data_IF_743330562371
#
_entry.id   IF_743330562371
#
_cell.length_a   1.000
_cell.length_b   1.000
_cell.length_c   1.000
_cell.angle_alpha   90.00
_cell.angle_beta   90.00
_cell.angle_gamma   90.00
#
_symmetry.space_group_name_H-M   'P 1'
#
loop_
_entity.id
_entity.type
_entity.pdbx_description
1 polymer ?
#
# COMPACT_ATOMS: atom_id res chain seq x y z
N UNK A 1 8.63 -6.45 -11.56
CA UNK A 1 7.40 -7.17 -10.80
C UNK A 1 6.31 -6.24 -9.99
N UNK A 2 5.27 -5.58 -10.52
CA UNK A 2 4.73 -5.09 -10.13
C UNK A 2 2.76 -5.19 -9.91
N UNK A 3 2.02 -4.92 -8.64
CA UNK A 3 0.68 -5.22 -8.97
C UNK A 3 -0.06 -3.66 -9.41
N UNK A 4 -1.05 -4.00 -10.33
CA UNK A 4 -1.59 -2.87 -10.80
C UNK A 4 -3.12 -2.85 -10.29
N UNK A 5 -3.85 -1.61 -9.58
CA UNK A 5 -4.96 -1.98 -8.79
C UNK A 5 -5.46 -0.53 -9.25
N UNK A 6 -7.17 -1.12 -9.90
CA UNK A 6 -7.50 0.20 -10.22
C UNK A 6 -7.78 1.42 -9.46
N UNK A 7 -7.80 2.37 -10.22
CA UNK A 7 -7.80 3.77 -8.86
C UNK A 7 -9.30 4.06 -8.94
N UNK A 8 -9.98 4.83 -7.71
CA UNK A 8 -10.65 5.30 -7.46
C UNK A 8 -11.34 4.50 -6.03
N UNK A 9 -12.35 5.44 -5.15
CA UNK A 9 -12.74 5.02 -4.37
C UNK A 9 -13.43 3.67 -3.88
N UNK A 10 -14.20 3.49 -5.17
CA UNK A 10 -15.01 2.20 -5.29
C UNK A 10 -14.26 1.19 -4.88
N UNK A 11 -12.73 0.72 -5.07
CA UNK A 11 -11.73 -0.22 -5.26
C UNK A 11 -10.97 0.08 -3.58
N UNK A 12 -11.65 0.92 -2.56
CA UNK A 12 -11.14 1.11 -1.28
C UNK A 12 -12.22 -0.13 -0.58
N UNK A 13 -11.93 -1.58 -0.73
CA UNK A 13 -13.12 -2.41 -0.65
C UNK A 13 -12.08 -3.66 -0.09
N UNK A 14 -12.47 -4.92 0.59
CA UNK A 14 -11.45 -5.73 0.84
C UNK A 14 -11.05 -7.08 -0.38
N UNK A 15 -11.81 -6.68 -1.56
CA UNK A 15 -11.84 -7.17 -2.17
C UNK A 15 -10.32 -7.00 -2.96
N UNK A 16 -10.04 -5.80 -2.89
CA UNK A 16 -9.03 -4.77 -3.58
C UNK A 16 -7.83 -5.33 -2.37
N UNK A 17 -8.04 -5.14 -0.93
CA UNK A 17 -7.13 -5.26 -0.28
C UNK A 17 -6.22 -7.19 -0.18
N UNK A 18 -7.41 -8.25 -0.96
CA UNK A 18 -7.23 -9.35 -1.28
C UNK A 18 -5.87 -9.85 -1.96
N UNK A 19 -6.27 -8.73 -3.12
CA UNK A 19 -5.77 -9.25 -4.58
C UNK A 19 -4.04 -8.68 -3.67
N UNK A 20 -4.12 -7.13 -2.86
CA UNK A 20 -2.48 -7.38 -2.48
C UNK A 20 -1.97 -8.05 -1.38
N UNK A 21 -2.59 -9.44 -0.79
CA UNK A 21 -2.13 -10.19 0.03
C UNK A 21 -1.98 -11.35 -0.57
N UNK A 22 -2.58 -11.36 -1.56
CA UNK A 22 -2.44 -12.74 -2.86
C UNK A 22 -1.16 -12.42 -3.46
N UNK A 23 -1.13 -11.33 -4.17
CA UNK A 23 0.26 -10.94 -4.33
C UNK A 23 1.74 -10.78 -3.97
N UNK A 24 1.49 -10.45 -2.58
CA UNK A 24 2.47 -10.91 -1.38
C UNK A 24 3.05 -12.01 -1.15
N UNK A 25 1.98 -13.12 -1.08
CA UNK A 25 1.64 -14.52 -0.66
C UNK A 25 2.28 -15.46 -2.45
N UNK A 26 1.76 -15.26 -2.78
CA UNK A 26 2.82 -15.73 -4.43
C UNK A 26 4.35 -15.09 -4.09
N UNK A 27 4.36 -14.07 -4.04
CA UNK A 27 5.76 -13.25 -4.25
C UNK A 27 6.81 -13.73 -3.00
N UNK A 28 5.89 -14.48 -2.14
CA UNK A 28 6.85 -15.14 -0.66
C UNK A 28 7.30 -13.67 -0.17
N UNK A 29 6.71 -13.26 -0.13
CA UNK A 29 6.60 -11.60 0.37
C UNK A 29 7.07 -11.98 2.52
N UNK A 30 8.08 -11.75 3.22
CA UNK A 30 8.33 -11.79 4.36
C UNK A 30 8.63 -10.43 5.25
N UNK A 31 8.38 -10.74 6.54
CA UNK A 31 8.89 -9.32 7.22
C UNK A 31 9.56 -8.58 7.01
N UNK A 32 10.79 -8.85 6.04
CA UNK A 32 12.04 -8.06 5.63
C UNK A 32 11.23 -7.36 3.91
N UNK A 33 10.44 -7.51 3.67
CA UNK A 33 10.01 -7.17 2.68
C UNK A 33 9.89 -5.64 2.19
N UNK A 34 10.14 -4.84 1.65
CA UNK A 34 9.77 -3.50 1.42
C UNK A 34 8.89 -3.27 0.37
N UNK A 35 7.62 -2.83 0.92
CA UNK A 35 6.34 -2.36 0.07
C UNK A 35 6.53 -1.01 -0.26
N UNK A 36 6.34 -0.57 -1.80
CA UNK A 36 6.37 0.60 -2.64
C UNK A 36 5.39 0.91 -3.05
N UNK A 37 4.36 1.82 -2.19
CA UNK A 37 3.26 2.52 -2.93
C UNK A 37 3.38 3.49 -3.87
N UNK A 38 3.04 3.73 -5.36
CA UNK A 38 3.13 4.32 -6.46
C UNK A 38 1.76 4.57 -6.98
N UNK A 39 0.82 6.10 -6.35
CA UNK A 39 -0.03 6.40 -6.23
C UNK A 39 -0.47 7.77 -5.82
N UNK A 40 -2.42 7.53 -5.88
CA UNK A 40 -2.92 9.25 -4.79
C UNK A 40 -3.18 8.34 -3.68
N UNK A 41 -4.00 9.27 -2.94
CA UNK A 41 -4.36 8.81 -1.60
C UNK A 41 -5.20 7.29 -1.04
N UNK A 42 -5.67 7.04 -2.63
CA UNK A 42 -6.48 5.77 -2.23
C UNK A 42 -5.55 4.39 -2.19
N UNK A 43 -4.41 4.13 -3.09
CA UNK A 43 -3.51 3.38 -3.38
C UNK A 43 -2.18 3.32 -1.93
N UNK A 44 -2.30 4.43 -1.68
CA UNK A 44 -1.42 4.87 -0.14
C UNK A 44 -2.25 3.95 0.87
N UNK A 45 -3.51 4.47 0.79
CA UNK A 45 -4.25 4.13 2.51
C UNK A 45 -4.51 2.34 2.32
N UNK A 46 -4.67 1.91 0.74
CA UNK A 46 -4.88 0.67 0.94
C UNK A 46 -3.51 0.00 1.20
N UNK A 47 -2.42 0.29 0.25
CA UNK A 47 -1.15 -0.30 0.43
C UNK A 47 -0.96 -0.10 2.14
N UNK A 48 -0.95 1.16 2.58
CA UNK A 48 -0.72 1.30 3.95
C UNK A 48 -1.34 -0.07 5.18
N UNK A 49 -2.72 -0.06 4.88
CA UNK A 49 -3.68 -0.72 5.84
C UNK A 49 -2.65 -2.59 5.22
N UNK A 50 -2.47 -3.02 4.18
CA UNK A 50 -2.30 -4.02 4.03
C UNK A 50 -0.35 -4.42 4.63
N UNK A 51 0.38 -3.36 4.59
CA UNK A 51 1.83 -3.12 4.90
C UNK A 51 1.59 -3.44 6.86
N UNK A 52 0.38 -2.63 7.39
CA UNK A 52 0.66 -2.64 8.26
C UNK A 52 0.07 -4.28 9.76
N UNK A 53 -0.81 -5.08 8.59
CA UNK A 53 -1.46 -6.02 8.79
C UNK A 53 -0.54 -6.79 8.47
N UNK A 54 -0.19 -7.51 7.36
CA UNK A 54 0.74 -8.19 6.60
C UNK A 54 1.28 -8.69 7.67
N UNK A 55 1.86 -9.98 8.08
CA UNK A 55 3.20 -10.27 9.34
C UNK A 55 3.52 -9.68 10.61
N UNK A 56 2.22 -8.69 10.90
CA UNK A 56 2.18 -7.92 12.15
C UNK A 56 3.20 -6.59 11.58
N UNK A 57 3.53 -6.31 10.22
CA UNK A 57 3.69 -4.98 9.99
C UNK A 57 5.04 -5.32 8.73
N UNK A 58 4.66 -4.71 7.98
CA UNK A 58 6.37 -4.91 6.87
C UNK A 58 6.49 -3.36 6.76
N UNK A 59 7.51 -3.14 6.49
CA UNK A 59 8.21 -1.79 6.06
C UNK A 59 7.60 -1.58 4.49
N UNK A 60 7.09 -0.06 4.75
CA UNK A 60 6.83 0.71 3.32
C UNK A 60 7.44 2.11 3.08
N UNK A 61 6.94 2.10 1.95
CA UNK A 61 7.44 3.52 1.15
C UNK A 61 6.24 4.51 0.42
N UNK A 62 5.76 5.21 0.54
CA UNK A 62 4.85 5.73 -0.58
C UNK A 62 5.65 6.97 -1.39
N UNK A 63 4.93 6.80 -2.33
CA UNK A 63 5.36 7.74 -4.03
C UNK A 63 3.75 8.44 -4.17
N UNK A 64 3.45 9.37 -3.41
CA UNK A 64 2.48 9.94 -3.71
C UNK A 64 2.96 11.20 -5.22
N UNK A 65 1.46 10.28 -6.16
CA UNK A 65 1.61 10.87 -7.68
C UNK A 65 0.54 11.93 -7.97
N UNK A 66 -0.74 12.28 -6.58
CA UNK A 66 -1.52 13.26 -6.48
C UNK A 66 -1.28 14.61 -5.29
N UNK A 67 -1.48 15.96 -5.45
CA UNK A 67 -0.91 16.87 -5.20
C UNK A 67 -1.85 17.14 -3.78
N UNK A 68 -2.97 16.27 -3.99
CA UNK A 68 -3.83 16.22 -2.28
C UNK A 68 -3.06 15.24 -1.53
N UNK A 69 -2.38 13.96 -2.14
CA UNK A 69 -1.24 13.17 -1.42
C UNK A 69 -0.49 13.45 -0.58
N UNK A 70 0.30 14.41 -1.23
CA UNK A 70 1.44 15.42 -1.36
C UNK A 70 1.53 16.17 -0.32
N UNK A 71 0.46 16.85 -0.05
CA UNK A 71 -0.05 17.71 0.74
C UNK A 71 -0.46 17.24 2.42
N UNK A 72 -1.71 16.76 2.03
CA UNK A 72 -2.29 15.86 3.12
C UNK A 72 -1.97 14.96 3.96
N UNK A 73 -1.60 13.71 3.56
CA UNK A 73 -1.20 12.49 3.44
C UNK A 73 0.70 12.32 3.55
N UNK A 74 1.46 12.69 3.40
CA UNK A 74 2.70 12.68 3.43
C UNK A 74 3.34 12.76 4.66
N UNK A 75 3.20 11.68 5.97
CA UNK A 75 3.53 11.60 6.89
C UNK A 75 4.74 10.11 6.35
N UNK A 76 5.58 10.69 5.33
CA UNK A 76 6.38 9.62 4.91
C UNK A 76 7.24 9.18 6.27
N UNK A 77 7.48 7.75 6.51
CA UNK A 77 8.14 7.68 8.10
C UNK A 77 6.94 7.63 9.28
N UNK A 78 5.85 6.99 9.45
CA UNK A 78 5.22 6.13 10.35
C UNK A 78 6.48 5.31 11.05
N UNK A 79 7.20 5.89 11.15
CA UNK A 79 7.65 5.24 12.61
C UNK A 79 7.32 5.27 14.12
N UNK A 80 6.21 4.03 13.94
CA UNK A 80 5.81 3.80 15.62
C UNK A 80 5.47 2.29 15.22
#
# INVERSE_FOLDING_TARGET
MNLILPDGEEYKNLETLQRIYDFLMEKKANRGTLMVAFGGGVIGDMAGFAAATFMRGIKMIQVPTTLLAQVDRVSAVKRQ
#
